data_IF_415657519868
#
_entry.id   IF_415657519868
#
_cell.length_a   1.000
_cell.length_b   1.000
_cell.length_c   1.000
_cell.angle_alpha   90.00
_cell.angle_beta   90.00
_cell.angle_gamma   90.00
#
_symmetry.space_group_name_H-M   'P 1'
#
loop_
_entity.id
_entity.type
_entity.pdbx_description
1 polymer ?
#
# COMPACT_ATOMS: atom_id res chain seq x y z
N UNK A 1 8.72 -13.93 -9.24
CA UNK A 1 9.91 -14.43 -7.99
C UNK A 1 9.06 -15.36 -6.98
N UNK A 2 9.75 -15.45 -6.07
CA UNK A 2 8.55 -17.24 -5.23
C UNK A 2 8.00 -16.29 -3.81
N UNK A 3 7.30 -17.08 -3.10
CA UNK A 3 6.75 -16.67 -2.00
C UNK A 3 7.97 -17.04 -0.86
N UNK A 4 8.63 -15.80 -0.05
CA UNK A 4 9.42 -16.07 1.13
C UNK A 4 8.68 -16.95 2.13
N UNK A 5 10.08 -17.80 2.53
CA UNK A 5 9.72 -19.19 3.41
C UNK A 5 10.11 -18.58 4.30
N UNK A 6 9.21 -19.62 5.29
CA UNK A 6 9.28 -19.07 7.26
C UNK A 6 10.13 -19.41 7.62
N UNK A 7 10.75 -18.84 8.31
CA UNK A 7 12.14 -19.20 9.28
C UNK A 7 12.36 -20.56 10.33
N UNK A 8 13.02 -21.34 10.23
CA UNK A 8 13.19 -22.16 11.41
C UNK A 8 13.59 -21.46 12.80
N UNK A 9 13.65 -22.38 13.86
CA UNK A 9 13.75 -22.19 15.39
C UNK A 9 15.52 -21.85 15.36
N UNK A 10 16.15 -22.86 14.50
CA UNK A 10 17.71 -23.24 14.22
C UNK A 10 18.15 -21.88 13.01
N UNK A 11 17.17 -21.58 12.40
CA UNK A 11 17.88 -20.89 11.60
C UNK A 11 17.52 -19.39 11.96
N UNK A 12 17.12 -18.45 13.11
CA UNK A 12 16.67 -17.86 13.93
C UNK A 12 17.90 -17.75 14.75
N UNK A 13 18.27 -18.44 15.54
CA UNK A 13 19.50 -18.58 16.68
C UNK A 13 20.80 -18.27 15.65
N UNK A 14 20.58 -19.28 14.64
CA UNK A 14 22.18 -18.99 14.10
C UNK A 14 22.28 -17.58 13.18
N UNK A 15 20.87 -17.30 12.85
CA UNK A 15 21.36 -15.57 12.07
C UNK A 15 21.42 -14.45 12.95
N UNK A 16 20.90 -15.18 14.34
CA UNK A 16 21.38 -13.87 15.82
C UNK A 16 22.79 -13.91 16.22
N UNK A 17 23.52 -15.00 15.46
CA UNK A 17 25.02 -15.60 16.62
C UNK A 17 25.89 -14.51 15.00
N UNK A 18 25.17 -14.55 14.07
CA UNK A 18 26.42 -14.32 13.03
C UNK A 18 26.96 -12.84 13.15
N UNK A 19 28.12 -12.30 12.84
CA UNK A 19 28.08 -10.21 12.52
C UNK A 19 27.66 -10.13 11.82
N UNK A 20 27.22 -8.97 11.76
CA UNK A 20 26.88 -8.70 10.84
C UNK A 20 28.01 -7.54 10.25
N UNK A 21 28.68 -6.96 9.48
CA UNK A 21 29.16 -5.72 8.95
C UNK A 21 28.87 -4.91 8.96
N UNK A 22 28.75 -3.53 9.34
CA UNK A 22 28.59 -2.57 9.38
C UNK A 22 29.75 -1.44 8.44
N UNK A 23 29.47 -1.30 7.39
CA UNK A 23 29.87 -0.84 6.19
C UNK A 23 28.84 1.07 5.96
N UNK A 24 30.00 1.94 6.60
CA UNK A 24 30.02 3.34 6.71
C UNK A 24 29.45 3.56 5.09
N UNK A 25 28.74 4.29 4.39
CA UNK A 25 28.83 5.07 3.36
C UNK A 25 29.81 6.41 2.98
N UNK A 26 30.72 6.30 2.64
CA UNK A 26 31.18 7.70 2.50
C UNK A 26 30.32 8.68 1.40
N UNK A 27 29.53 9.62 2.14
CA UNK A 27 28.71 10.39 1.30
C UNK A 27 29.38 11.43 0.26
N UNK A 28 30.75 11.58 0.84
CA UNK A 28 31.18 12.08 -0.56
C UNK A 28 31.99 11.83 -1.72
N UNK A 29 32.17 10.30 -1.75
CA UNK A 29 32.26 9.76 -3.08
C UNK A 29 31.86 9.38 -3.71
N UNK A 30 30.37 9.40 -3.60
CA UNK A 30 29.47 9.84 -4.89
C UNK A 30 28.13 11.24 -5.53
N UNK A 31 29.49 11.71 -5.26
CA UNK A 31 28.82 13.48 -5.84
C UNK A 31 27.86 14.03 -4.86
N UNK A 32 28.05 13.91 -3.52
CA UNK A 32 27.68 15.18 -2.71
C UNK A 32 26.45 15.92 -2.27
N UNK A 33 25.68 16.08 -3.54
CA UNK A 33 24.58 17.20 -3.80
C UNK A 33 23.67 16.18 -3.90
N UNK A 34 22.90 16.24 -2.82
CA UNK A 34 21.37 15.82 -2.81
C UNK A 34 20.52 16.39 -3.79
N UNK A 35 20.26 16.24 -4.84
CA UNK A 35 19.54 17.17 -5.82
C UNK A 35 18.26 16.98 -5.44
N UNK A 36 17.58 16.30 -4.66
CA UNK A 36 16.14 15.87 -4.10
C UNK A 36 16.00 16.55 -2.75
N UNK A 37 15.05 17.31 -2.58
CA UNK A 37 15.08 17.33 -1.13
C UNK A 37 13.39 16.98 -0.82
N UNK A 38 12.81 16.31 0.53
CA UNK A 38 11.59 15.72 0.48
C UNK A 38 10.76 17.26 1.14
N UNK A 39 9.86 16.99 0.41
CA UNK A 39 8.43 17.85 0.39
C UNK A 39 7.86 17.75 2.30
N UNK A 40 7.02 18.39 2.59
CA UNK A 40 6.05 17.90 3.66
C UNK A 40 5.46 16.92 3.88
N UNK A 41 5.96 15.71 4.37
CA UNK A 41 4.66 14.57 4.21
C UNK A 41 3.72 15.07 4.75
N UNK A 42 2.34 14.86 3.88
CA UNK A 42 0.83 14.92 4.20
C UNK A 42 0.20 13.42 3.91
N UNK A 43 -0.40 13.30 4.64
CA UNK A 43 -1.57 11.89 4.42
C UNK A 43 -2.91 12.45 3.21
N UNK A 44 -2.89 11.83 2.45
CA UNK A 44 -4.19 12.35 1.47
C UNK A 44 -5.53 11.26 3.04
N UNK A 45 -6.54 12.52 2.28
CA UNK A 45 -7.75 12.00 2.49
C UNK A 45 -8.05 10.50 1.49
N UNK A 46 -8.48 9.67 2.66
CA UNK A 46 -9.36 8.51 1.71
C UNK A 46 -10.88 9.05 1.87
N UNK A 47 -10.90 9.40 0.54
CA UNK A 47 -12.54 10.15 0.28
C UNK A 47 -13.06 8.33 -0.02
N UNK A 48 -13.68 8.05 0.47
CA UNK A 48 -14.81 7.02 0.01
C UNK A 48 -16.37 7.79 -0.57
N UNK A 49 -16.08 8.11 -1.87
CA UNK A 49 -17.44 8.53 -2.49
C UNK A 49 -18.50 7.17 -2.63
N UNK A 50 -19.48 7.07 -2.45
CA UNK A 50 -20.69 5.93 -2.71
C UNK A 50 -21.91 6.12 -1.97
N UNK A 51 -22.55 5.34 -2.55
CA UNK A 51 -23.64 5.66 -1.74
C UNK A 51 -24.11 3.76 -1.66
N UNK A 52 -24.13 3.18 -0.42
CA UNK A 52 -24.49 2.10 -0.27
C UNK A 52 -26.10 1.92 -0.07
N UNK A 53 -27.10 1.03 -0.87
CA UNK A 53 -28.33 1.01 -0.65
C UNK A 53 -28.44 0.08 0.40
N UNK A 54 -29.00 0.33 1.21
CA UNK A 54 -29.35 -0.62 2.68
C UNK A 54 -30.93 -0.24 2.89
N UNK A 55 -31.54 -1.55 3.63
CA UNK A 55 -32.84 -1.87 4.04
C UNK A 55 -33.77 -1.71 2.76
N UNK A 56 -33.48 -1.89 1.65
CA UNK A 56 -34.65 -1.97 0.68
C UNK A 56 -34.62 -3.58 -0.01
N UNK A 57 -35.64 -4.26 -0.06
CA UNK A 57 -36.14 -5.22 -0.80
C UNK A 57 -34.94 -5.11 -1.79
N UNK A 58 -34.29 -6.47 -2.60
CA UNK A 58 -32.98 -6.63 -3.22
C UNK A 58 -33.61 -6.13 -5.04
N UNK A 59 -34.90 -6.10 -4.97
CA UNK A 59 -35.51 -5.70 -6.33
C UNK A 59 -35.51 -4.76 -7.08
N UNK A 60 -35.52 -3.48 -5.58
CA UNK A 60 -35.75 -2.29 -5.74
C UNK A 60 -34.67 -1.30 -5.32
N UNK A 61 -33.38 -2.17 -5.19
CA UNK A 61 -32.28 -1.79 -4.79
C UNK A 61 -31.50 -1.75 -5.98
N UNK A 62 -31.67 -3.01 -7.26
CA UNK A 62 -31.29 -3.61 -8.06
C UNK A 62 -31.90 -2.37 -9.25
N UNK A 63 -33.06 -1.74 -9.55
CA UNK A 63 -33.49 -0.64 -10.16
C UNK A 63 -32.82 0.14 -10.23
N UNK A 64 -32.77 0.94 -8.66
CA UNK A 64 -31.81 1.87 -8.09
C UNK A 64 -30.92 2.10 -8.77
N UNK A 65 -29.72 0.82 -8.55
CA UNK A 65 -28.17 0.49 -8.54
C UNK A 65 -28.49 1.15 -10.20
N UNK A 66 -29.38 0.21 -11.22
CA UNK A 66 -29.11 -0.08 -12.68
C UNK A 66 -29.41 1.76 -13.30
N UNK A 67 -30.77 1.92 -12.64
CA UNK A 67 -31.26 3.38 -12.91
C UNK A 67 -29.60 4.65 -12.76
N UNK A 68 -28.56 4.91 -11.96
CA UNK A 68 -27.62 5.95 -11.13
C UNK A 68 -26.59 4.81 -12.44
N UNK A 69 -26.65 3.60 -12.95
CA UNK A 69 -25.45 3.33 -13.60
C UNK A 69 -25.86 3.63 -15.05
N UNK A 70 -26.98 3.87 -15.42
CA UNK A 70 -27.12 4.55 -16.75
C UNK A 70 -27.60 6.09 -17.14
N UNK A 71 -27.62 6.25 -15.76
CA UNK A 71 -27.51 8.02 -15.77
C UNK A 71 -25.95 8.43 -15.90
N UNK A 72 -25.09 7.61 -15.45
CA UNK A 72 -24.04 7.95 -15.45
C UNK A 72 -23.01 7.25 -16.77
N UNK A 73 -23.59 6.78 -17.58
CA UNK A 73 -23.13 6.46 -18.66
C UNK A 73 -21.87 5.02 -18.20
N UNK A 74 -21.95 4.20 -17.47
CA UNK A 74 -21.55 3.33 -16.92
C UNK A 74 -21.77 2.30 -17.56
N UNK A 75 -23.29 2.51 -18.18
CA UNK A 75 -23.42 0.95 -18.72
C UNK A 75 -24.90 1.72 -19.70
#
# INVERSE_FOLDING_TARGET
LNQPRYPSLKGIMGAKKKPVAQVAADATSNGGTDRMRWGEPYVPARTVTGTILQDQPAADAAKQLVAWLREHKLI
#
